data_IF_705125322309
#
_entry.id   IF_705125322309
#
_cell.length_a   1.000
_cell.length_b   1.000
_cell.length_c   1.000
_cell.angle_alpha   90.00
_cell.angle_beta   90.00
_cell.angle_gamma   90.00
#
_symmetry.space_group_name_H-M   'P 1'
#
loop_
_entity.id
_entity.type
_entity.pdbx_description
1 polymer ?
#
# COMPACT_ATOMS: atom_id res chain seq x y z
N UNK A 1 1.66 -11.99 -1.00
CA UNK A 1 1.44 -11.56 -2.35
C UNK A 1 1.57 -10.01 -2.35
N UNK A 2 0.61 -9.40 -1.23
CA UNK A 2 0.12 -7.84 -1.04
C UNK A 2 1.60 -6.94 -1.18
N UNK A 3 2.76 -7.96 -0.66
CA UNK A 3 3.86 -6.89 -0.31
C UNK A 3 4.92 -7.21 -1.46
N UNK A 4 4.49 -8.80 -2.06
CA UNK A 4 5.51 -9.17 -2.85
C UNK A 4 5.49 -8.57 -4.29
N UNK A 5 4.35 -8.91 -4.94
CA UNK A 5 4.27 -8.26 -5.96
C UNK A 5 3.90 -6.89 -5.69
N UNK A 6 3.59 -5.92 -5.59
CA UNK A 6 4.80 -4.62 -5.55
C UNK A 6 5.74 -4.48 -5.30
N UNK A 7 6.29 -5.08 -4.06
CA UNK A 7 7.54 -4.99 -4.71
C UNK A 7 8.59 -5.58 -5.43
N UNK A 8 8.11 -6.21 -6.15
CA UNK A 8 9.08 -7.02 -7.09
C UNK A 8 8.38 -6.17 -8.81
N UNK A 9 7.21 -5.72 -8.77
CA UNK A 9 7.02 -4.40 -10.13
C UNK A 9 7.77 -2.82 -10.01
N UNK A 10 7.60 -2.84 -8.46
CA UNK A 10 8.51 -1.13 -8.21
C UNK A 10 9.88 -1.50 -8.82
N UNK A 11 10.69 -2.57 -8.65
CA UNK A 11 12.34 -2.54 -8.82
C UNK A 11 12.21 -2.77 -10.68
N UNK A 12 11.24 -3.48 -11.25
CA UNK A 12 10.99 -3.49 -12.77
C UNK A 12 10.88 -1.88 -13.58
N UNK A 13 10.28 -1.22 -12.31
CA UNK A 13 9.68 0.48 -12.90
C UNK A 13 11.44 1.34 -12.57
N UNK A 14 12.23 0.69 -12.24
CA UNK A 14 13.70 1.30 -11.45
C UNK A 14 13.20 2.61 -10.56
N UNK A 15 12.17 1.96 -9.68
CA UNK A 15 11.98 2.48 -8.47
C UNK A 15 12.54 1.93 -7.28
N UNK A 16 13.84 2.86 -6.46
CA UNK A 16 14.30 1.93 -4.96
C UNK A 16 13.03 1.95 -3.88
N UNK A 17 13.00 0.18 -3.40
CA UNK A 17 12.34 -0.15 -2.58
C UNK A 17 12.90 -0.40 -1.47
N UNK A 18 12.80 0.33 -0.26
CA UNK A 18 12.70 -0.15 1.47
C UNK A 18 11.95 -0.93 1.79
N UNK A 19 12.03 -2.41 2.43
CA UNK A 19 11.36 -2.98 3.30
C UNK A 19 11.50 -2.98 4.78
N UNK A 20 10.75 -1.87 5.30
CA UNK A 20 10.87 -2.05 6.79
C UNK A 20 10.03 -3.13 7.46
N UNK A 21 10.94 -3.48 8.51
CA UNK A 21 9.94 -4.64 9.70
C UNK A 21 9.53 -3.82 10.55
N UNK A 22 8.14 -3.79 11.45
CA UNK A 22 8.15 -2.93 12.17
C UNK A 22 8.91 -3.10 13.91
N UNK A 23 8.74 -4.08 13.96
CA UNK A 23 9.59 -4.54 15.06
C UNK A 23 11.03 -5.32 15.41
N UNK A 24 12.12 -4.44 14.10
CA UNK A 24 13.16 -4.46 13.84
C UNK A 24 13.38 -5.83 13.78
N UNK A 25 12.62 -7.10 13.54
CA UNK A 25 13.03 -8.54 13.05
C UNK A 25 13.67 -8.76 11.44
N UNK A 26 14.45 -9.07 11.25
CA UNK A 26 15.08 -9.42 9.75
C UNK A 26 13.86 -9.94 9.09
N UNK A 27 13.38 -11.10 9.52
CA UNK A 27 12.65 -12.15 8.60
C UNK A 27 11.14 -11.78 9.31
N UNK A 28 10.32 -11.48 8.63
CA UNK A 28 8.61 -11.49 9.10
C UNK A 28 7.69 -12.49 7.97
N UNK A 29 7.47 -13.48 8.71
CA UNK A 29 6.43 -14.64 8.47
C UNK A 29 5.02 -14.03 8.02
N UNK A 30 4.87 -14.21 6.57
CA UNK A 30 3.54 -13.80 6.41
C UNK A 30 2.27 -14.66 6.82
N UNK A 31 0.83 -14.17 6.57
CA UNK A 31 -0.46 -14.79 6.56
C UNK A 31 -0.40 -16.42 6.27
N UNK A 32 0.38 -16.52 5.39
CA UNK A 32 0.34 -18.07 4.32
C UNK A 32 1.96 -18.56 4.70
N UNK A 33 2.25 -18.35 5.77
CA UNK A 33 3.83 -19.24 6.07
C UNK A 33 5.07 -18.73 5.51
N UNK A 34 4.78 -17.64 4.01
CA UNK A 34 6.24 -17.04 3.27
C UNK A 34 6.57 -16.12 4.45
N UNK A 35 7.96 -16.34 4.69
CA UNK A 35 8.43 -15.41 5.52
C UNK A 35 9.62 -14.10 4.25
N UNK A 36 9.53 -12.64 4.57
CA UNK A 36 10.22 -12.13 3.68
C UNK A 36 11.24 -11.47 4.45
N UNK A 37 12.61 -11.27 3.63
CA UNK A 37 13.80 -10.72 4.98
C UNK A 37 12.94 -8.73 4.64
N UNK A 38 13.12 -8.14 5.82
CA UNK A 38 13.56 -6.96 5.93
C UNK A 38 14.74 -6.35 5.33
N UNK A 39 14.83 -5.19 4.96
CA UNK A 39 15.71 -4.50 4.67
C UNK A 39 16.54 -3.83 5.88
N UNK A 40 15.57 -3.11 6.43
CA UNK A 40 15.81 -2.32 7.95
C UNK A 40 14.61 -2.33 9.07
N UNK A 41 14.79 -1.74 10.29
CA UNK A 41 14.14 -1.86 11.19
C UNK A 41 13.18 -0.83 11.03
N UNK A 42 11.85 -0.30 10.86
CA UNK A 42 10.96 1.14 11.12
C UNK A 42 11.48 2.31 11.52
N UNK A 43 12.22 1.67 12.82
CA UNK A 43 13.02 2.86 13.84
C UNK A 43 14.25 3.18 12.54
N UNK A 44 14.55 2.82 11.68
CA UNK A 44 16.04 2.91 11.43
C UNK A 44 16.06 3.02 9.97
N UNK A 45 14.80 3.05 9.26
CA UNK A 45 14.65 3.53 7.80
C UNK A 45 14.51 5.02 7.80
N UNK A 46 14.77 5.91 7.25
CA UNK A 46 14.93 7.31 6.68
C UNK A 46 13.34 7.87 6.69
N UNK A 47 13.65 9.27 6.47
CA UNK A 47 12.28 9.82 6.39
C UNK A 47 11.76 10.48 4.98
N UNK A 48 12.26 10.11 3.94
CA UNK A 48 12.67 10.93 2.79
C UNK A 48 12.28 9.83 1.37
N UNK A 49 10.94 9.41 1.67
CA UNK A 49 10.34 8.66 0.64
C UNK A 49 9.74 9.50 -0.23
N UNK A 50 9.44 9.18 -1.60
CA UNK A 50 7.90 9.68 -2.31
C UNK A 50 6.39 9.01 -1.84
N UNK A 51 7.19 7.45 -1.43
CA UNK A 51 5.83 6.84 -1.19
C UNK A 51 5.57 5.78 -0.22
N UNK A 52 4.66 5.70 0.90
CA UNK A 52 4.80 4.72 2.35
C UNK A 52 3.68 3.38 1.37
N UNK A 53 4.23 2.42 1.65
CA UNK A 53 3.20 0.94 0.88
C UNK A 53 2.79 0.43 2.43
N UNK A 54 1.58 -0.03 2.49
CA UNK A 54 1.06 -0.66 3.72
C UNK A 54 0.51 -1.56 3.27
N UNK A 55 1.22 -2.99 3.24
CA UNK A 55 0.86 -4.58 3.11
C UNK A 55 -0.24 -5.03 3.96
N UNK A 56 -1.62 -5.54 3.16
CA UNK A 56 -2.95 -6.46 4.30
C UNK A 56 -2.36 -7.62 4.67
N UNK A 57 -3.28 -7.84 4.89
CA UNK A 57 -3.63 -9.50 5.21
C UNK A 57 -3.15 -9.30 6.65
N UNK A 58 -4.51 -10.01 7.46
CA UNK A 58 -4.13 -10.51 9.11
C UNK A 58 -3.27 -11.33 9.68
N UNK A 59 -2.84 -11.25 10.46
CA UNK A 59 -2.67 -9.70 11.79
C UNK A 59 -1.37 -9.09 11.29
N UNK A 60 -1.21 -8.97 10.30
CA UNK A 60 -0.06 -7.73 9.94
C UNK A 60 -0.81 -6.42 10.21
N UNK A 61 -1.95 -5.94 9.13
CA UNK A 61 -2.64 -4.88 9.09
C UNK A 61 -2.65 -4.22 10.60
N UNK A 62 -3.23 -4.76 11.44
CA UNK A 62 -3.78 -4.68 12.95
C UNK A 62 -2.28 -4.54 13.88
N UNK A 63 -1.22 -5.43 13.84
CA UNK A 63 0.26 -4.88 13.99
C UNK A 63 0.34 -3.33 13.55
N UNK A 64 0.83 -3.45 12.48
CA UNK A 64 0.92 -1.96 11.85
C UNK A 64 -0.17 -0.99 12.20
N UNK A 65 -2.13 -0.98 12.35
CA UNK A 65 -2.76 -0.05 13.13
C UNK A 65 -2.59 0.17 14.17
N UNK A 66 -2.18 -0.86 14.90
CA UNK A 66 -1.45 -0.68 16.47
C UNK A 66 0.27 0.17 16.99
N UNK A 67 0.35 0.53 15.75
CA UNK A 67 1.99 1.14 15.64
C UNK A 67 1.62 2.68 15.66
N UNK A 68 1.84 3.15 16.69
CA UNK A 68 2.07 4.79 16.34
C UNK A 68 3.19 5.66 15.96
N UNK A 69 3.93 4.81 15.55
CA UNK A 69 5.13 5.36 14.43
C UNK A 69 4.49 5.54 12.93
N UNK A 70 3.96 4.29 12.97
CA UNK A 70 3.54 3.61 11.40
C UNK A 70 2.36 4.88 11.10
N UNK A 71 1.59 4.78 12.14
CA UNK A 71 0.28 6.38 11.78
C UNK A 71 0.94 7.71 12.03
N UNK A 72 1.88 8.21 12.56
CA UNK A 72 2.61 9.42 12.27
C UNK A 72 3.39 9.38 10.89
N UNK A 73 4.19 8.28 10.72
CA UNK A 73 4.57 9.08 9.19
C UNK A 73 3.62 8.87 8.00
N UNK A 74 2.52 8.45 8.01
CA UNK A 74 1.47 8.06 7.54
C UNK A 74 0.96 9.33 7.10
N UNK A 75 0.84 10.16 8.95
CA UNK A 75 0.34 11.58 8.36
C UNK A 75 1.15 12.71 7.85
N UNK A 76 2.85 12.59 8.10
CA UNK A 76 3.37 13.33 8.04
C UNK A 76 3.63 13.11 6.44
N UNK A 77 3.87 12.01 5.72
CA UNK A 77 4.15 11.72 4.50
C UNK A 77 2.96 12.15 3.81
N UNK A 78 1.45 12.13 4.24
CA UNK A 78 0.65 12.89 3.62
C UNK A 78 0.67 14.65 3.72
N UNK A 79 1.00 14.75 4.83
CA UNK A 79 0.77 16.35 4.81
C UNK A 79 2.08 16.99 4.23
N UNK A 80 3.21 16.42 3.78
CA UNK A 80 4.36 16.55 2.76
C UNK A 80 3.99 16.83 1.36
N UNK A 81 2.65 16.41 1.18
CA UNK A 81 1.91 16.16 -0.22
C UNK A 81 2.92 14.90 -0.70
N UNK A 82 2.83 14.17 -0.72
CA UNK A 82 3.93 12.53 -0.49
C UNK A 82 2.81 11.82 -0.60
N UNK A 83 3.42 10.30 -1.20
CA UNK A 83 1.93 9.11 -1.49
C UNK A 83 2.01 8.27 -0.50
N UNK A 84 0.77 8.21 -0.01
CA UNK A 84 0.77 6.66 0.85
C UNK A 84 -0.23 5.58 -0.13
N UNK A 85 0.00 4.32 -0.14
CA UNK A 85 -0.71 3.72 -0.69
C UNK A 85 -0.85 2.31 0.08
N UNK A 86 -2.31 1.72 0.36
CA UNK A 86 -2.27 0.75 1.34
C UNK A 86 -3.15 0.15 0.21
N UNK A 87 -2.97 -1.76 0.81
CA UNK A 87 -3.99 -2.63 0.18
C UNK A 87 -4.55 -3.29 0.90
N UNK A 88 -5.67 -3.80 0.59
CA UNK A 88 -6.44 -4.99 1.16
C UNK A 88 -7.34 -4.57 3.01
N UNK A 89 -6.62 -5.07 3.77
CA UNK A 89 -6.96 -4.73 5.25
C UNK A 89 -6.77 -3.19 5.67
N UNK A 90 -5.32 -3.29 4.69
CA UNK A 90 -4.69 -1.93 5.52
C UNK A 90 -5.00 -0.50 5.29
N UNK A 91 -6.09 -0.14 4.50
CA UNK A 91 -6.90 1.04 4.01
C UNK A 91 -7.73 1.41 5.09
N UNK A 92 -8.52 -0.08 5.72
CA UNK A 92 -9.84 0.30 6.63
C UNK A 92 -9.00 0.02 8.37
N UNK A 93 -8.14 -0.54 8.34
CA UNK A 93 -7.51 -0.62 9.91
C UNK A 93 -6.13 0.45 10.13
N UNK A 94 -5.46 0.54 9.10
CA UNK A 94 -4.58 1.57 9.29
C UNK A 94 -5.02 2.36 8.86
N UNK A 95 -5.56 3.38 7.58
CA UNK A 95 -5.68 4.61 7.19
C UNK A 95 -6.19 4.89 7.55
N UNK A 96 -7.55 4.12 7.83
CA UNK A 96 -9.46 4.80 8.36
C UNK A 96 -9.01 4.85 9.97
N UNK A 97 -9.11 3.64 10.87
CA UNK A 97 -9.07 3.31 11.76
C UNK A 97 -7.71 4.32 12.88
N UNK A 98 -6.47 3.63 12.78
CA UNK A 98 -5.73 4.10 13.39
C UNK A 98 -5.70 5.78 13.08
N UNK A 99 -5.55 6.02 11.45
CA UNK A 99 -5.10 7.56 10.93
C UNK A 99 -5.75 8.60 11.12
N UNK A 100 -7.29 8.39 10.65
CA UNK A 100 -8.14 8.97 10.35
C UNK A 100 -7.61 9.63 8.97
N UNK A 101 -7.03 8.84 8.06
CA UNK A 101 -6.86 9.89 6.99
C UNK A 101 -7.98 9.57 5.39
N UNK A 102 -8.92 8.58 5.57
CA UNK A 102 -9.69 8.31 4.78
C UNK A 102 -10.84 9.53 4.57
N UNK A 103 -11.02 10.37 5.33
CA UNK A 103 -12.28 11.43 5.67
C UNK A 103 -12.54 11.98 3.75
N UNK A 104 -13.90 11.84 3.23
CA UNK A 104 -13.55 12.79 2.21
C UNK A 104 -13.44 12.07 0.65
N UNK A 105 -12.19 11.27 0.81
CA UNK A 105 -11.69 10.23 -0.37
C UNK A 105 -12.00 8.90 -1.05
N UNK A 106 -12.04 9.05 -1.93
CA UNK A 106 -12.48 7.89 -2.73
C UNK A 106 -11.13 6.45 -2.56
N UNK A 107 -11.84 5.62 -2.00
CA UNK A 107 -10.92 4.41 -1.12
C UNK A 107 -11.88 3.35 -1.53
N UNK A 108 -10.98 2.43 -1.90
CA UNK A 108 -11.05 0.43 -1.72
C UNK A 108 -10.63 -0.27 -0.76
N UNK A 109 -11.33 -1.33 -0.42
CA UNK A 109 -10.67 -2.08 0.42
C UNK A 109 -10.91 -3.63 0.68
N UNK A 110 -10.58 -4.24 1.20
CA UNK A 110 -10.91 -5.96 1.33
C UNK A 110 -12.81 -6.30 1.25
N UNK A 111 -13.19 -6.79 0.76
CA UNK A 111 -14.31 -7.36 0.82
C UNK A 111 -14.47 -7.60 2.32
N UNK A 112 -15.80 -6.88 3.05
CA UNK A 112 -15.88 -6.73 5.10
C UNK A 112 -15.25 -5.97 5.36
N UNK A 113 -14.80 -5.23 4.43
CA UNK A 113 -13.76 -4.00 5.70
C UNK A 113 -14.48 -2.29 5.08
N UNK A 114 -15.89 -2.30 4.48
CA UNK A 114 -16.74 -1.56 3.99
C UNK A 114 -17.11 -0.85 5.22
N UNK A 115 -17.75 -1.14 5.89
CA UNK A 115 -18.18 -0.43 6.86
C UNK A 115 -16.85 0.45 7.88
N UNK A 116 -15.96 -0.42 7.67
CA UNK A 116 -14.65 0.68 9.02
C UNK A 116 -14.20 1.77 8.39
N UNK A 117 -14.23 1.65 6.79
CA UNK A 117 -13.97 2.85 5.72
C UNK A 117 -14.74 4.05 5.95
N UNK A 118 -16.16 3.45 5.30
CA UNK A 118 -17.45 4.72 5.41
C UNK A 118 -17.93 5.18 6.81
N UNK A 119 -17.64 4.60 8.32
CA UNK A 119 -17.77 5.30 9.41
C UNK A 119 -16.39 6.10 9.61
N UNK A 120 -15.40 6.10 9.23
CA UNK A 120 -14.30 6.98 9.10
C UNK A 120 -14.51 8.12 7.78
N UNK A 121 -15.37 8.16 7.29
CA UNK A 121 -15.71 9.11 5.75
C UNK A 121 -15.03 9.01 5.18
N UNK A 122 -14.76 7.52 4.90
CA UNK A 122 -13.93 7.07 2.95
C UNK A 122 -15.49 6.90 2.32
N UNK A 123 -15.07 7.18 0.60
CA UNK A 123 -16.21 6.65 -0.29
C UNK A 123 -16.00 5.71 -0.33
N UNK A 124 -16.79 4.50 -0.31
CA UNK A 124 -15.88 3.38 -0.78
C UNK A 124 -16.43 3.13 -2.15
N UNK A 125 -15.51 2.72 -2.78
CA UNK A 125 -15.58 2.41 -4.66
C UNK A 125 -14.75 0.94 -4.95
N UNK A 126 -15.83 0.40 -5.53
CA UNK A 126 -15.76 -1.17 -5.93
C UNK A 126 -14.51 -1.30 -7.06
N UNK A 127 -13.87 -1.11 -7.19
CA UNK A 127 -12.18 -1.23 -7.85
C UNK A 127 -11.20 -2.21 -7.49
N UNK A 128 -10.54 -2.29 -8.22
CA UNK A 128 -9.23 -3.23 -8.28
C UNK A 128 -8.35 -2.35 -7.07
N UNK A 129 -7.80 -1.24 -7.75
CA UNK A 129 -7.01 0.36 -7.33
C UNK A 129 -7.80 1.58 -7.86
N UNK A 130 -7.56 2.17 -6.34
CA UNK A 130 -8.49 3.25 -6.38
C UNK A 130 -7.36 4.72 -6.10
N UNK A 131 -7.13 5.84 -6.59
CA UNK A 131 -6.08 6.99 -6.31
C UNK A 131 -7.14 7.90 -5.68
N UNK A 132 -6.55 9.04 -4.95
CA UNK A 132 -7.72 9.71 -4.72
C UNK A 132 -6.81 10.80 -4.20
N UNK A 133 -6.25 11.93 -4.90
CA UNK A 133 -4.75 12.78 -4.74
C UNK A 133 -3.47 11.89 -4.62
N UNK A 134 -3.20 12.63 -3.19
CA UNK A 134 -2.06 11.32 -2.84
C UNK A 134 -2.27 10.10 -1.60
N UNK A 135 -3.33 9.80 -1.62
CA UNK A 135 -3.54 8.11 -1.25
C UNK A 135 -4.02 7.46 -2.53
N UNK A 136 -3.55 5.74 -2.64
CA UNK A 136 -3.55 4.76 -3.28
C UNK A 136 -4.34 3.86 -2.53
N UNK A 137 -5.30 3.08 -2.87
CA UNK A 137 -5.87 2.09 -2.10
C UNK A 137 -6.26 0.94 -3.02
N UNK A 138 -5.56 -0.54 -2.87
CA UNK A 138 -6.25 -1.32 -3.54
C UNK A 138 -7.08 -2.82 -2.71
N UNK A 139 -7.99 -2.78 -3.39
CA UNK A 139 -8.67 -3.93 -3.15
C UNK A 139 -8.37 -5.17 -2.14
N UNK A 140 -7.57 -5.81 -3.05
CA UNK A 140 -7.18 -7.46 -1.85
C UNK A 140 -6.03 -7.85 -3.32
N UNK A 141 -5.25 -9.46 -2.57
CA UNK A 141 -4.02 -10.03 -3.63
C UNK A 141 -4.26 -10.05 -4.72
N UNK A 142 -6.01 -10.29 -5.25
CA UNK A 142 -6.11 -10.29 -6.59
C UNK A 142 -5.59 -8.93 -7.78
N UNK A 143 -5.65 -7.90 -6.45
CA UNK A 143 -6.00 -6.56 -7.25
C UNK A 143 -4.36 -5.95 -7.04
N UNK A 144 -3.45 -6.58 -6.57
CA UNK A 144 -2.07 -6.63 -6.23
C UNK A 144 -1.45 -5.72 -7.28
N UNK A 145 -1.84 -6.27 -8.46
CA UNK A 145 -0.93 -5.85 -9.74
C UNK A 145 -1.83 -4.36 -10.16
N UNK A 146 -2.46 -4.55 -10.50
CA UNK A 146 -3.30 -3.34 -10.41
C UNK A 146 -2.85 -2.42 -9.84
N UNK A 147 -2.75 -2.39 -8.63
CA UNK A 147 -2.68 -1.22 -7.27
C UNK A 147 -1.06 -0.78 -7.42
N UNK A 148 -0.29 -1.98 -7.35
CA UNK A 148 1.53 -1.53 -8.08
C UNK A 148 1.23 -0.93 -9.56
N UNK A 149 0.65 -1.12 -10.30
CA UNK A 149 0.89 -0.73 -11.38
C UNK A 149 0.09 1.07 -11.39
N UNK A 150 -0.69 1.26 -11.10
CA UNK A 150 -1.26 2.55 -10.33
C UNK A 150 -0.32 3.55 -9.47
N UNK A 151 0.78 2.60 -8.35
CA UNK A 151 1.75 3.30 -8.00
C UNK A 151 2.64 3.76 -9.02
N UNK A 152 2.85 3.02 -9.76
CA UNK A 152 3.83 3.35 -10.68
C UNK A 152 3.66 4.62 -11.46
N UNK A 153 2.64 4.84 -12.31
CA UNK A 153 1.94 6.14 -12.70
C UNK A 153 2.24 7.10 -12.43
N UNK A 154 2.06 6.66 -10.72
CA UNK A 154 2.09 8.52 -10.03
C UNK A 154 3.66 8.99 -9.42
N UNK A 155 4.34 7.74 -9.74
CA UNK A 155 5.53 7.93 -9.41
C UNK A 155 6.88 7.84 -10.75
N UNK A 156 6.32 7.62 -11.77
CA UNK A 156 7.03 7.95 -12.68
C UNK A 156 5.76 8.27 -13.96
N UNK A 157 5.73 7.18 -14.82
CA UNK A 157 4.30 7.79 -15.61
C UNK A 157 3.59 6.47 -16.34
N UNK A 158 2.64 6.48 -17.26
CA UNK A 158 1.47 5.84 -17.89
C UNK A 158 2.08 4.68 -18.26
N UNK A 159 3.39 4.87 -19.24
CA UNK A 159 4.04 4.68 -20.32
C UNK A 159 4.86 3.07 -19.24
N UNK A 160 5.43 4.14 -17.98
CA UNK A 160 6.70 3.12 -17.41
C UNK A 160 5.39 1.88 -16.74
N UNK A 161 4.48 2.40 -16.36
CA UNK A 161 3.80 1.38 -15.88
C UNK A 161 2.93 0.24 -17.09
N UNK A 162 2.30 0.60 -18.28
CA UNK A 162 2.60 -0.23 -19.61
C UNK A 162 3.55 -1.51 -19.83
N UNK A 163 4.55 -0.18 -19.70
CA UNK A 163 5.72 -1.26 -20.09
C UNK A 163 6.10 -2.88 -18.87
N UNK A 164 5.72 -1.91 -17.94
CA UNK A 164 6.02 -3.28 -16.31
C UNK A 164 4.66 -4.37 -16.70
N UNK A 165 3.67 -3.87 -17.00
CA UNK A 165 3.05 -4.42 -17.01
C UNK A 165 2.60 -5.24 -18.16
N UNK A 166 3.18 -5.19 -19.53
CA UNK A 166 3.50 -5.92 -20.42
C UNK A 166 4.73 -6.85 -20.08
N UNK A 167 5.73 -6.85 -19.52
CA UNK A 167 7.43 -7.50 -19.15
C UNK A 167 6.71 -8.82 -18.52
N UNK A 168 5.76 -8.02 -17.42
CA UNK A 168 5.18 -9.48 -16.32
C UNK A 168 3.62 -9.72 -16.94
N UNK A 169 3.47 -9.55 -18.26
CA UNK A 169 2.58 -10.40 -18.77
C UNK A 169 0.72 -10.14 -17.94
N UNK A 170 0.99 -9.21 -17.21
CA UNK A 170 -0.46 -8.29 -16.65
C UNK A 170 -1.15 -8.07 -17.68
N UNK A 171 -2.27 -8.61 -18.01
CA UNK A 171 -3.67 -7.63 -18.58
C UNK A 171 -3.67 -5.91 -18.09
N UNK A 172 -3.23 -5.39 -19.06
CA UNK A 172 -4.03 -3.99 -19.02
C UNK A 172 -4.88 -3.82 -19.31
N UNK A 173 -6.20 -3.32 -18.64
CA UNK A 173 -7.52 -3.22 -19.07
C UNK A 173 -7.72 -2.01 -20.08
N UNK A 174 -7.97 -2.24 -20.76
CA UNK A 174 -7.44 -0.90 -21.72
C UNK A 174 -7.32 -0.98 -23.35
N UNK A 175 -6.96 -2.05 -23.75
CA UNK A 175 -7.02 -2.39 -25.45
C UNK A 175 -7.90 -2.93 -25.90
#
# INVERSE_FOLDING_TARGET
>A
MEAVIPYDLLLRAGIDVVVASLNGEKSVTGAHGLTVESTVALENAGEDFDLILLPGGLPGSEYLAKSDAVCQRVQQQLKAGKYVAAICAAPAFVLAKACDVVKGKNVTGYPGTEEMLSESGGNVVDCNAVQDGNLITGKGPGAAADFALKIISVLKDQETADEVASQALFSVEGH
#
